data_IF_604702395384
#
_entry.id   IF_604702395384
#
_cell.length_a   1.000
_cell.length_b   1.000
_cell.length_c   1.000
_cell.angle_alpha   90.00
_cell.angle_beta   90.00
_cell.angle_gamma   90.00
#
_symmetry.space_group_name_H-M   'P 1'
#
loop_
_entity.id
_entity.type
_entity.pdbx_description
1 polymer ?
#
# COMPACT_ATOMS: atom_id res chain seq x y z
N UNK A 1 -5.09 -18.43 -0.58
CA UNK A 1 -5.51 -17.86 -1.95
C UNK A 1 -4.54 -17.67 -3.01
N UNK A 2 -4.84 -17.61 -4.05
CA UNK A 2 -3.46 -17.72 -4.76
C UNK A 2 -3.06 -16.08 -5.23
N UNK A 3 -1.94 -15.45 -5.28
CA UNK A 3 -1.53 -14.43 -5.69
C UNK A 3 -2.11 -13.56 -6.67
N UNK A 4 -3.02 -13.94 -8.24
CA UNK A 4 -3.46 -13.48 -9.02
C UNK A 4 -4.82 -13.14 -8.24
N UNK A 5 -5.58 -14.32 -7.86
CA UNK A 5 -6.86 -13.99 -7.18
C UNK A 5 -6.88 -12.80 -5.99
N UNK A 6 -5.78 -12.54 -5.10
CA UNK A 6 -5.82 -11.55 -4.42
C UNK A 6 -5.27 -10.03 -5.02
N UNK A 7 -3.98 -10.61 -6.17
CA UNK A 7 -4.18 -8.91 -6.85
C UNK A 7 -5.08 -8.77 -7.45
N UNK A 8 -6.40 -9.55 -8.24
CA UNK A 8 -7.80 -9.40 -8.82
C UNK A 8 -8.67 -8.61 -8.07
N UNK A 9 -8.86 -9.13 -7.07
CA UNK A 9 -9.51 -8.49 -5.74
C UNK A 9 -9.14 -7.34 -5.62
N UNK A 10 -7.98 -6.69 -4.81
CA UNK A 10 -7.46 -5.82 -5.02
C UNK A 10 -7.56 -4.31 -5.70
N UNK A 11 -7.27 -4.72 -7.09
CA UNK A 11 -7.73 -3.89 -7.93
C UNK A 11 -9.23 -4.59 -8.57
N UNK A 12 -10.03 -4.78 -8.20
CA UNK A 12 -11.97 -5.22 -7.79
C UNK A 12 -12.01 -4.07 -6.93
N UNK A 13 -11.41 -3.65 -6.06
CA UNK A 13 -12.16 -3.01 -4.77
C UNK A 13 -11.24 -1.26 -4.85
N UNK A 14 -10.32 -1.63 -5.39
CA UNK A 14 -9.36 -0.12 -5.12
C UNK A 14 -9.17 0.63 -6.63
N UNK A 15 -9.13 -0.20 -7.48
CA UNK A 15 -9.33 0.39 -8.91
C UNK A 15 -7.44 0.47 -9.43
N UNK A 16 -7.66 1.68 -9.90
CA UNK A 16 -6.13 2.46 -10.23
C UNK A 16 -5.20 2.87 -8.71
N UNK A 17 -5.86 2.97 -8.24
CA UNK A 17 -5.07 3.08 -6.80
C UNK A 17 -4.10 1.96 -6.72
N UNK A 18 -3.91 0.98 -6.95
CA UNK A 18 -3.23 -0.35 -6.74
C UNK A 18 -2.33 -0.30 -8.08
N UNK A 19 -0.94 -0.75 -7.72
CA UNK A 19 0.32 -0.34 -8.36
C UNK A 19 -0.15 -1.64 -9.88
N UNK A 20 0.98 -1.71 -10.52
CA UNK A 20 0.68 -2.88 -11.20
C UNK A 20 1.30 -4.28 -10.64
N UNK A 21 0.99 -5.62 -10.47
CA UNK A 21 1.61 -6.72 -9.82
C UNK A 21 3.14 -7.05 -10.02
N UNK A 22 3.50 -6.61 -10.77
CA UNK A 22 4.89 -6.54 -10.75
C UNK A 22 5.46 -5.71 -9.67
N UNK A 23 4.80 -4.70 -9.18
CA UNK A 23 5.32 -3.40 -7.82
C UNK A 23 4.35 -4.19 -6.75
N UNK A 24 4.24 -5.44 -6.91
CA UNK A 24 3.18 -6.01 -5.58
C UNK A 24 3.78 -6.95 -5.25
N UNK A 25 5.28 -7.41 -4.56
CA UNK A 25 5.90 -8.61 -4.57
C UNK A 25 6.11 -8.69 -3.08
N UNK A 26 5.21 -9.42 -2.36
CA UNK A 26 4.97 -9.70 -1.48
C UNK A 26 5.08 -11.00 -0.54
N UNK A 27 5.12 -11.60 0.19
CA UNK A 27 4.48 -13.00 0.52
C UNK A 27 3.58 -13.32 0.98
N UNK A 28 2.66 -13.54 0.81
CA UNK A 28 1.14 -14.67 0.94
C UNK A 28 0.48 -14.25 2.22
N UNK A 29 1.65 -14.20 3.74
CA UNK A 29 1.22 -13.66 4.70
C UNK A 29 1.00 -12.40 5.21
N UNK A 30 1.23 -11.67 4.22
CA UNK A 30 1.52 -10.36 4.49
C UNK A 30 0.19 -9.18 3.72
N UNK A 31 -0.29 -10.24 2.76
CA UNK A 31 -1.25 -9.59 1.82
C UNK A 31 -2.55 -9.01 2.69
N UNK A 32 -2.91 -9.62 4.18
CA UNK A 32 -3.92 -9.07 4.96
C UNK A 32 -3.52 -7.60 4.98
N UNK A 33 -2.54 -6.85 5.88
CA UNK A 33 -1.36 -5.64 5.83
C UNK A 33 -1.83 -4.98 4.81
N UNK A 34 -1.65 -5.44 3.61
CA UNK A 34 -1.76 -4.37 2.29
C UNK A 34 -3.43 -4.41 1.66
N UNK A 35 -3.75 -5.47 2.70
CA UNK A 35 -5.43 -4.71 2.10
C UNK A 35 -6.02 -3.66 3.03
N UNK A 36 -5.72 -4.13 4.28
CA UNK A 36 -5.26 -2.72 5.15
C UNK A 36 -5.13 -1.32 4.87
N UNK A 37 -3.72 -1.30 4.78
CA UNK A 37 -3.25 -0.36 4.14
C UNK A 37 -3.98 0.47 2.76
N UNK A 38 -4.74 -0.24 1.64
CA UNK A 38 -5.12 0.44 0.71
C UNK A 38 -6.53 1.03 1.20
N UNK A 39 -7.16 -0.26 2.07
CA UNK A 39 -8.91 0.30 3.03
C UNK A 39 -8.53 1.89 3.33
N UNK A 40 -6.96 2.17 4.33
CA UNK A 40 -7.02 3.13 5.51
C UNK A 40 -6.59 4.26 4.07
N UNK A 41 -6.50 4.18 3.14
CA UNK A 41 -5.58 5.09 2.40
C UNK A 41 -6.63 5.64 1.35
N UNK A 42 -8.07 5.04 1.28
CA UNK A 42 -8.92 5.07 0.29
C UNK A 42 -9.29 6.23 0.13
N UNK A 43 -9.37 6.83 1.14
CA UNK A 43 -10.38 8.53 1.54
C UNK A 43 -8.95 9.67 1.26
N UNK A 44 -7.91 8.64 0.91
CA UNK A 44 -6.96 9.43 0.59
C UNK A 44 -5.71 9.49 -1.02
N UNK A 45 -6.97 9.19 -1.62
CA UNK A 45 -6.31 8.68 -2.94
C UNK A 45 -6.31 9.86 -4.04
N UNK A 46 -6.43 11.20 -3.95
CA UNK A 46 -6.44 12.41 -4.25
C UNK A 46 -4.97 13.01 -3.65
N UNK A 47 -4.45 13.07 -2.40
CA UNK A 47 -3.37 12.98 -2.20
C UNK A 47 -2.93 12.44 -2.06
N UNK A 48 -2.52 10.99 -2.12
CA UNK A 48 -1.25 9.85 -2.09
C UNK A 48 -1.63 9.22 -3.21
N UNK A 49 -0.45 8.09 -3.65
CA UNK A 49 -0.43 7.32 -4.55
C UNK A 49 0.46 6.39 -4.17
N UNK A 50 0.53 5.01 -3.84
CA UNK A 50 1.22 3.81 -3.98
C UNK A 50 2.27 3.00 -5.36
N UNK A 51 3.22 3.47 -5.13
CA UNK A 51 3.98 3.02 -6.39
C UNK A 51 4.25 1.77 -6.89
N UNK A 52 4.56 1.11 -5.20
CA UNK A 52 4.92 -0.16 -4.95
C UNK A 52 5.11 -0.81 -3.82
N UNK A 53 5.10 -2.17 -3.62
CA UNK A 53 4.89 -2.77 -1.76
C UNK A 53 6.07 -3.72 -2.68
N UNK A 54 7.35 -3.26 -2.09
CA UNK A 54 8.49 -4.65 -2.49
C UNK A 54 9.09 -4.79 -0.99
N UNK A 55 9.27 -6.46 -0.89
CA UNK A 55 10.11 -6.88 0.01
C UNK A 55 11.65 -7.17 -0.53
N UNK A 56 12.30 -6.82 0.08
CA UNK A 56 14.08 -6.35 0.37
C UNK A 56 14.63 -7.54 0.53
N UNK A 57 15.82 -7.59 0.34
CA UNK A 57 16.65 -8.44 1.44
C UNK A 57 16.97 -8.60 2.67
N UNK A 58 16.70 -9.39 3.73
CA UNK A 58 16.69 -10.06 4.98
C UNK A 58 15.30 -9.61 5.39
N UNK A 59 13.94 -9.82 4.24
CA UNK A 59 12.63 -9.49 4.59
C UNK A 59 11.95 -8.24 4.98
N UNK A 60 12.55 -6.92 4.64
CA UNK A 60 12.89 -5.27 4.70
C UNK A 60 11.51 -5.60 3.64
N UNK A 61 10.00 -5.21 4.16
CA UNK A 61 9.13 -5.04 3.28
C UNK A 61 9.31 -3.42 3.35
N UNK A 62 9.43 -2.93 1.80
CA UNK A 62 9.10 -1.41 1.42
C UNK A 62 7.89 -0.89 0.85
N UNK A 63 7.06 0.34 1.49
CA UNK A 63 6.28 0.41 0.92
C UNK A 63 6.89 1.90 0.27
N UNK A 64 6.34 1.76 -1.34
CA UNK A 64 6.88 3.01 -1.93
C UNK A 64 5.62 4.28 -2.44
N UNK A 65 5.86 5.13 -1.92
CA UNK A 65 4.13 6.01 -1.96
C UNK A 65 4.48 7.69 -1.74
N UNK A 66 3.84 8.30 -2.79
CA UNK A 66 4.14 9.98 -2.51
C UNK A 66 3.15 10.26 -2.88
N UNK A 67 3.00 11.97 -1.94
CA UNK A 67 2.27 12.91 -1.86
C UNK A 67 1.92 13.19 -3.45
N UNK A 68 1.14 13.58 -3.68
CA UNK A 68 0.37 14.46 -4.92
C UNK A 68 0.15 16.00 -4.59
N UNK A 69 0.36 16.46 -6.02
CA UNK A 69 0.90 18.00 -5.54
C UNK A 69 -0.65 19.16 -4.48
N UNK A 70 -1.78 18.32 -4.76
CA UNK A 70 -2.45 19.06 -3.76
C UNK A 70 -2.53 18.99 -2.79
N UNK A 71 -2.14 17.54 -1.70
CA UNK A 71 -2.17 17.30 -0.64
C UNK A 71 -1.97 18.67 0.82
N UNK A 72 -3.18 18.77 1.33
CA UNK A 72 -2.38 19.45 2.54
C UNK A 72 -2.04 19.37 3.14
N UNK A 73 -1.33 20.13 4.62
CA UNK A 73 -0.25 19.50 5.51
C UNK A 73 -0.87 18.20 6.37
N UNK A 74 -2.35 18.80 6.74
CA UNK A 74 -3.05 17.85 7.78
C UNK A 74 -3.21 16.74 6.91
N UNK A 75 -3.55 16.09 5.65
CA UNK A 75 -3.75 15.04 4.75
C UNK A 75 -2.35 14.37 4.75
N UNK A 76 -1.16 15.33 4.66
CA UNK A 76 -0.11 14.34 4.27
C UNK A 76 0.42 13.89 5.81
N UNK A 77 0.17 14.55 7.43
CA UNK A 77 0.06 13.93 8.53
C UNK A 77 -0.73 13.01 8.86
N UNK A 78 -1.50 13.00 8.29
CA UNK A 78 -3.03 11.59 8.45
C UNK A 78 -2.17 10.74 7.83
N UNK A 79 -1.57 10.49 6.43
CA UNK A 79 -1.06 9.89 5.63
C UNK A 79 -0.06 9.31 5.81
N UNK A 80 0.89 10.06 6.51
CA UNK A 80 2.17 9.52 6.93
C UNK A 80 2.18 8.87 8.11
N UNK A 81 0.67 8.98 9.13
CA UNK A 81 0.79 7.90 10.33
C UNK A 81 0.15 6.47 9.78
N UNK A 82 -0.26 6.70 8.77
CA UNK A 82 -0.87 5.01 8.72
C UNK A 82 0.25 4.68 7.46
N UNK A 83 1.13 5.12 6.65
CA UNK A 83 1.94 4.36 6.11
C UNK A 83 3.31 4.18 7.11
N UNK A 84 3.51 4.93 8.35
CA UNK A 84 4.69 4.67 9.23
C UNK A 84 3.54 3.12 10.21
N UNK A 85 2.82 3.18 10.35
CA UNK A 85 1.58 1.82 11.21
C UNK A 85 1.87 0.86 9.95
N UNK A 86 1.58 1.05 9.21
CA UNK A 86 1.97 -0.52 8.43
C UNK A 86 2.88 -0.61 7.71
N UNK A 87 3.79 -0.13 7.66
CA UNK A 87 5.15 0.24 7.65
C UNK A 87 6.06 -1.17 8.64
N UNK A 88 5.13 -0.28 9.70
CA UNK A 88 5.88 -1.31 10.91
C UNK A 88 5.52 -2.79 10.91
N UNK A 89 3.84 -2.65 10.75
CA UNK A 89 2.91 -4.52 11.25
C UNK A 89 3.93 -5.05 9.92
N UNK A 90 3.76 -4.11 8.59
CA UNK A 90 4.60 -5.25 7.70
C UNK A 90 5.87 -6.11 7.95
N UNK A 91 6.75 -5.40 8.98
CA UNK A 91 8.42 -5.81 9.43
C UNK A 91 8.45 -6.31 10.74
N UNK A 92 7.24 -6.57 11.31
CA UNK A 92 7.45 -7.42 12.32
C UNK A 92 7.00 -8.85 12.41
#
# INVERSE_FOLDING_TARGET
MSEENWYRRLVERFGSAVPAAAHLQIRADLQPIVDDLFAELADFHHACRVYGIVERDEGLVVIDARFLGGATDAEKKAINEILEQQQERLND
#
